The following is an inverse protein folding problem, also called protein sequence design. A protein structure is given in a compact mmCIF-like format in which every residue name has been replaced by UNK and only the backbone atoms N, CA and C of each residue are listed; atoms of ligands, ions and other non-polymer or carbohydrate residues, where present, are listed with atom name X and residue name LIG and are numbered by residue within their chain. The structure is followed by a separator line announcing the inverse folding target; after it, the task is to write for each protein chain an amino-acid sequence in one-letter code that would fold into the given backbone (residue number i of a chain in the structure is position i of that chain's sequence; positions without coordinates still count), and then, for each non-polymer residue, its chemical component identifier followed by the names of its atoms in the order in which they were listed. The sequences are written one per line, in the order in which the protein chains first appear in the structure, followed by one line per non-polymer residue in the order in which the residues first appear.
data_IF_319656313004
#
_entry.id   IF_319656313004
#
_cell.length_a   1.000
_cell.length_b   1.000
_cell.length_c   1.000
_cell.angle_alpha   90.00
_cell.angle_beta   90.00
_cell.angle_gamma   90.00
#
_symmetry.space_group_name_H-M   'P 1'
#
loop_
_entity.id
_entity.type
_entity.pdbx_description
1 polymer ?
#
# COMPACT_ATOMS: atom_id res chain seq x y z
N UNK A 1 -27.44 6.60 3.80
CA UNK A 1 -27.02 5.70 2.82
C UNK A 1 -26.11 6.03 1.64
N UNK A 2 -26.32 7.60 1.55
CA UNK A 2 -26.01 8.17 0.30
C UNK A 2 -24.31 7.97 0.45
N UNK A 3 -23.91 8.38 1.65
CA UNK A 3 -22.46 8.82 1.29
C UNK A 3 -21.37 7.16 0.77
N UNK A 4 -21.96 6.29 0.85
CA UNK A 4 -21.41 5.22 0.21
C UNK A 4 -21.67 4.81 -1.04
N UNK A 5 -22.66 5.18 -1.89
CA UNK A 5 -23.03 5.23 -3.45
C UNK A 5 -22.19 6.14 -3.93
N UNK A 6 -21.64 7.63 -3.26
CA UNK A 6 -20.99 8.64 -4.37
C UNK A 6 -19.59 7.94 -4.05
N UNK A 7 -18.90 7.24 -3.29
CA UNK A 7 -17.34 6.65 -2.99
C UNK A 7 -17.23 5.48 -4.37
N UNK A 8 -18.55 4.44 -4.44
CA UNK A 8 -18.70 3.53 -5.35
C UNK A 8 -18.39 4.28 -7.05
N UNK A 9 -18.95 5.51 -7.55
CA UNK A 9 -18.49 5.65 -8.74
C UNK A 9 -16.78 5.99 -9.18
N UNK A 10 -15.87 6.08 -8.19
CA UNK A 10 -14.63 5.94 -8.35
C UNK A 10 -13.91 4.89 -8.38
N UNK A 11 -14.76 3.84 -7.94
CA UNK A 11 -13.89 2.13 -7.82
C UNK A 11 -13.75 1.58 -9.62
N UNK A 12 -12.97 1.51 -10.36
CA UNK A 12 -12.63 0.46 -11.44
C UNK A 12 -12.79 -0.92 -10.53
N UNK A 13 -13.72 -1.76 -11.06
CA UNK A 13 -13.53 -3.19 -11.40
C UNK A 13 -12.85 -3.34 -12.45
N UNK A 14 -11.45 -4.51 -12.46
CA UNK A 14 -11.22 -5.10 -14.05
C UNK A 14 -11.04 -6.54 -13.48
N UNK A 15 -11.27 -6.93 -14.28
CA UNK A 15 -11.24 -8.53 -14.05
C UNK A 15 -10.49 -8.77 -15.25
N UNK A 16 -9.37 -9.97 -14.69
CA UNK A 16 -8.18 -10.57 -15.60
C UNK A 16 -8.46 -12.09 -15.63
N UNK A 17 -8.07 -12.64 -17.23
CA UNK A 17 -8.20 -13.95 -17.33
C UNK A 17 -6.37 -14.26 -16.26
N UNK A 18 -6.64 -15.06 -15.69
CA UNK A 18 -5.40 -16.30 -15.07
C UNK A 18 -5.38 -17.45 -15.57
N UNK A 19 -4.18 -18.16 -16.16
CA UNK A 19 -4.19 -19.54 -16.83
C UNK A 19 -4.18 -20.16 -15.66
N UNK A 20 -4.57 -20.20 -14.66
CA UNK A 20 -5.13 -21.36 -13.45
C UNK A 20 -5.45 -20.32 -12.54
N UNK A 21 -6.86 -21.15 -12.33
CA UNK A 21 -8.24 -20.98 -11.50
C UNK A 21 -8.38 -20.04 -10.39
N UNK A 22 -10.00 -19.91 -10.86
CA UNK A 22 -10.87 -19.30 -10.43
C UNK A 22 -10.64 -17.32 -10.55
N UNK A 23 -11.86 -17.22 -10.85
CA UNK A 23 -12.18 -15.45 -11.01
C UNK A 23 -11.93 -14.86 -10.13
N UNK A 24 -10.55 -13.87 -9.64
CA UNK A 24 -10.36 -13.28 -9.08
C UNK A 24 -10.94 -11.90 -9.24
N UNK A 25 -11.69 -11.24 -8.67
CA UNK A 25 -11.90 -9.54 -8.63
C UNK A 25 -10.94 -8.46 -7.39
N UNK A 26 -10.59 -7.94 -8.03
CA UNK A 26 -9.14 -6.87 -7.30
C UNK A 26 -10.35 -5.37 -7.40
N UNK A 27 -9.70 -4.76 -6.17
CA UNK A 27 -10.10 -3.29 -5.74
C UNK A 27 -9.04 -2.75 -5.75
N UNK A 28 -8.87 -1.71 -6.92
CA UNK A 28 -7.49 -0.95 -6.98
C UNK A 28 -8.08 0.96 -7.01
N UNK A 29 -6.31 1.21 -6.67
CA UNK A 29 -6.98 3.09 -6.61
C UNK A 29 -5.64 3.46 -7.47
N UNK A 30 -5.66 4.12 -8.06
CA UNK A 30 -4.73 5.04 -8.87
C UNK A 30 -4.72 6.62 -8.82
N UNK A 31 -5.55 6.93 -8.13
CA UNK A 31 -5.76 8.44 -7.97
C UNK A 31 -4.98 8.99 -5.90
N UNK A 32 -4.17 10.13 -6.41
CA UNK A 32 -3.92 10.27 -5.06
C UNK A 32 -4.40 10.79 -3.91
N UNK A 33 -5.76 11.01 -3.76
CA UNK A 33 -6.90 11.30 -3.31
C UNK A 33 -6.98 10.04 -2.29
N UNK A 34 -7.72 9.16 -2.59
CA UNK A 34 -7.86 7.54 -2.51
C UNK A 34 -6.88 6.75 -1.81
N UNK A 35 -5.19 7.40 -2.56
CA UNK A 35 -4.10 6.60 -1.67
C UNK A 35 -3.42 7.29 -0.57
N UNK A 36 -3.90 8.73 -0.12
CA UNK A 36 -3.62 9.18 0.74
C UNK A 36 -4.56 9.53 1.84
N UNK A 37 -6.31 8.98 1.28
CA UNK A 37 -7.05 8.38 2.76
C UNK A 37 -6.96 7.02 3.30
N UNK A 38 -6.40 6.26 2.02
CA UNK A 38 -6.14 4.83 2.69
C UNK A 38 -5.06 4.88 3.66
N UNK A 39 -4.12 5.59 3.41
CA UNK A 39 -2.81 5.81 4.12
C UNK A 39 -3.15 6.03 5.38
N UNK A 40 -3.83 7.60 5.89
CA UNK A 40 -4.59 7.72 6.67
C UNK A 40 -4.99 6.56 7.74
N UNK A 41 -5.58 6.09 7.17
CA UNK A 41 -6.39 4.93 7.58
C UNK A 41 -5.24 3.49 8.19
N UNK A 42 -4.44 3.50 7.46
CA UNK A 42 -3.09 2.42 7.76
C UNK A 42 -2.50 3.02 9.04
N UNK A 43 -2.22 4.37 8.81
CA UNK A 43 -1.39 4.71 9.97
C UNK A 43 -1.71 4.94 11.39
N UNK A 44 -3.49 5.02 11.44
CA UNK A 44 -4.44 5.20 12.34
C UNK A 44 -4.60 3.48 13.18
N UNK A 45 -4.99 2.46 12.05
CA UNK A 45 -4.71 1.73 11.84
C UNK A 45 -3.69 0.15 11.42
N UNK A 46 -2.42 0.09 12.15
CA UNK A 46 -1.79 -0.42 11.20
C UNK A 46 -1.98 -1.93 10.75
N UNK A 47 -1.30 -2.20 9.72
CA UNK A 47 -1.04 -3.64 9.18
C UNK A 47 -0.57 -4.34 9.90
N UNK A 48 -0.92 -6.00 10.29
CA UNK A 48 0.06 -7.21 10.41
C UNK A 48 1.12 -7.37 9.46
N UNK A 49 1.88 -8.08 9.90
CA UNK A 49 3.31 -8.65 9.41
C UNK A 49 3.72 -7.26 8.28
N UNK A 50 4.80 -7.92 7.60
CA UNK A 50 5.80 -7.55 6.71
C UNK A 50 4.98 -6.66 5.83
N UNK A 51 3.52 -6.67 5.54
CA UNK A 51 2.42 -5.52 4.90
C UNK A 51 2.71 -4.24 5.76
N UNK A 52 3.09 -3.98 6.72
CA UNK A 52 2.88 -2.53 7.74
C UNK A 52 4.20 -2.01 7.31
N UNK A 53 5.79 -3.11 7.04
CA UNK A 53 6.86 -2.80 6.23
C UNK A 53 6.76 -1.96 4.94
N UNK A 54 5.84 -2.41 4.12
CA UNK A 54 5.34 -2.50 3.19
C UNK A 54 5.11 -1.23 2.22
N UNK A 55 3.70 -0.91 3.41
CA UNK A 55 3.37 0.64 3.59
C UNK A 55 4.23 1.65 3.80
N UNK A 56 4.87 1.63 4.89
CA UNK A 56 5.55 2.39 5.01
C UNK A 56 6.62 2.87 3.99
N UNK A 57 6.94 1.74 3.48
CA UNK A 57 8.13 2.10 2.45
C UNK A 57 7.33 2.68 0.91
N UNK A 58 6.68 2.50 0.80
CA UNK A 58 5.71 2.95 -0.48
C UNK A 58 5.09 4.53 0.28
N UNK A 59 4.88 4.86 1.32
CA UNK A 59 4.28 6.56 1.44
C UNK A 59 5.52 6.95 1.76
N UNK A 60 7.01 6.34 1.45
CA UNK A 60 8.14 6.77 1.16
C UNK A 60 8.44 7.28 -0.23
N UNK A 61 7.75 6.22 -0.77
CA UNK A 61 8.02 6.43 -2.35
C UNK A 61 7.01 8.09 -3.14
N UNK A 62 6.11 8.07 -2.49
CA UNK A 62 4.88 8.81 -2.55
C UNK A 62 5.62 10.09 -2.20
N UNK A 63 6.03 10.82 -1.08
CA UNK A 63 6.72 11.76 -1.04
C UNK A 63 7.94 12.27 -2.37
N UNK A 64 8.48 11.04 -2.75
CA UNK A 64 9.53 11.30 -3.47
C UNK A 64 9.31 11.66 -4.84
N UNK A 65 7.54 11.29 -5.22
CA UNK A 65 7.43 10.50 -6.55
C UNK A 65 7.16 11.54 -7.76
N UNK A 66 6.98 13.26 -7.18
CA UNK A 66 7.71 14.27 -8.05
C UNK A 66 9.41 14.05 -8.32
N UNK A 67 10.17 13.46 -7.82
CA UNK A 67 11.71 13.33 -8.25
C UNK A 67 11.60 12.11 -8.85
N UNK A 68 10.78 11.34 -9.48
CA UNK A 68 11.06 10.10 -9.96
C UNK A 68 11.99 10.04 -11.54
N UNK A 69 11.62 11.67 -12.27
CA UNK A 69 12.49 11.73 -13.42
C UNK A 69 13.86 12.04 -13.30
N UNK A 70 14.38 12.48 -12.53
CA UNK A 70 16.21 12.30 -12.31
C UNK A 70 16.28 11.18 -11.07
N UNK A 71 17.54 11.08 -11.77
CA UNK A 71 18.43 10.18 -11.50
C UNK A 71 18.53 9.50 -9.46
N UNK A 72 18.47 10.58 -9.35
CA UNK A 72 18.84 10.44 -7.22
C UNK A 72 16.87 10.06 -7.10
N UNK A 73 16.10 10.42 -7.84
CA UNK A 73 14.75 10.15 -7.38
C UNK A 73 14.22 8.53 -7.44
N UNK A 74 14.70 7.90 -8.90
CA UNK A 74 14.93 6.83 -9.64
C UNK A 74 15.58 5.68 -8.51
N UNK A 75 16.82 5.77 -8.38
CA UNK A 75 17.74 5.45 -7.30
C UNK A 75 16.75 5.01 -6.19
N UNK A 76 15.81 6.43 -5.27
CA UNK A 76 14.83 6.32 -4.45
C UNK A 76 13.70 5.37 -4.48
N UNK A 77 13.55 5.27 -5.64
CA UNK A 77 12.49 4.60 -5.67
C UNK A 77 12.42 3.15 -6.03
N UNK A 78 13.58 2.62 -6.59
CA UNK A 78 13.91 1.23 -6.53
C UNK A 78 14.64 0.86 -5.10
N UNK A 79 14.87 1.42 -4.48
CA UNK A 79 15.41 1.10 -2.89
C UNK A 79 14.30 1.02 -2.30
N UNK A 80 13.70 1.66 -2.10
CA UNK A 80 11.85 1.39 -1.30
C UNK A 80 10.98 0.29 -2.22
N UNK A 81 11.03 0.40 -3.53
CA UNK A 81 10.72 -0.54 -3.81
C UNK A 81 11.22 -2.18 -3.77
N UNK A 82 12.18 -2.45 -3.38
CA UNK A 82 12.88 -3.72 -3.07
C UNK A 82 12.71 -3.61 -1.60
N UNK A 83 12.67 -2.78 -0.76
CA UNK A 83 12.59 -2.65 0.69
C UNK A 83 11.36 -3.15 0.90
N UNK A 84 9.88 -2.77 -0.37
CA UNK A 84 8.52 -3.24 0.15
C UNK A 84 8.04 -5.22 -0.31
N UNK A 85 9.61 -5.75 -0.63
CA UNK A 85 9.21 -6.70 -1.03
C UNK A 85 8.72 -7.76 0.43
N UNK A 86 9.17 -9.16 0.74
CA UNK A 86 8.95 -9.76 1.40
C UNK A 86 10.27 -10.58 1.72
N UNK A 87 10.87 -10.53 2.74
CA UNK A 87 11.89 -11.24 2.82
C UNK A 87 12.42 -12.01 3.91
N UNK A 88 12.58 -13.63 3.72
CA UNK A 88 12.02 -14.48 4.92
C UNK A 88 13.25 -14.42 6.14
N UNK A 89 14.30 -13.97 5.31
CA UNK A 89 15.61 -14.30 5.81
C UNK A 89 15.36 -12.36 7.00
N UNK A 90 14.70 -11.62 6.89
CA UNK A 90 14.47 -10.31 7.31
C UNK A 90 13.92 -10.44 8.89
N UNK A 91 14.60 -10.22 9.95
CA UNK A 91 14.18 -10.12 11.13
C UNK A 91 13.03 -8.85 11.37
N UNK A 92 12.04 -9.32 10.98
CA UNK A 92 10.98 -8.01 11.06
C UNK A 92 10.63 -7.66 12.63
N UNK A 93 10.41 -6.64 13.15
CA UNK A 93 9.93 -5.90 14.33
C UNK A 93 8.64 -6.07 14.63
N UNK A 94 7.80 -6.42 15.45
CA UNK A 94 6.42 -6.25 15.77
C UNK A 94 5.77 -5.01 16.50
N UNK A 95 6.95 -4.22 17.05
CA UNK A 95 6.35 -3.06 17.76
C UNK A 95 5.10 -2.51 17.64
N UNK A 96 5.12 -1.80 16.20
CA UNK A 96 3.66 -1.49 15.96
C UNK A 96 2.26 -1.72 16.59
N UNK A 97 2.25 -3.52 16.83
CA UNK A 97 1.87 -4.01 17.24
C UNK A 97 1.53 -4.16 18.78
N UNK A 98 2.11 -3.53 19.50
CA UNK A 98 2.16 -3.42 21.35
C UNK A 98 1.05 -2.48 21.39
N UNK A 99 -0.01 -1.61 20.58
CA UNK A 99 -0.56 -1.14 20.69
C UNK A 99 -1.79 -1.09 20.71
N UNK A 100 -2.02 -2.92 19.88
CA UNK A 100 -2.95 -3.43 19.85
C UNK A 100 -3.43 -4.42 20.68
N UNK A 101 -2.35 -4.90 21.38
CA UNK A 101 -2.30 -6.09 22.49
C UNK A 101 -2.26 -5.45 24.10
N UNK A 102 -1.29 -4.38 23.94
CA UNK A 102 -1.70 -3.21 25.36
C UNK A 102 -2.61 -2.83 25.88
N UNK A 103 -3.74 -2.79 25.37
CA UNK A 103 -5.00 -2.30 25.42
C UNK A 103 -5.91 -3.06 26.55
#
# INVERSE_FOLDING_TARGET
MQLIADSLKKVTNIERERSSFEKAYEVRTNNLESRNLLFDYLNKFPLFGYKHYAQINLEKILVIYKKHKIIEGKDILEKYSNLMKYDIDKNYTWKHLDKFYNN
#
